data_IF_342847733644
#
_entry.id   IF_342847733644
#
_cell.length_a   1.000
_cell.length_b   1.000
_cell.length_c   1.000
_cell.angle_alpha   90.00
_cell.angle_beta   90.00
_cell.angle_gamma   90.00
#
_symmetry.space_group_name_H-M   'P 1'
#
loop_
_entity.id
_entity.type
_entity.pdbx_description
1 polymer ?
#
# COMPACT_ATOMS: atom_id res chain seq x y z
N UNK A 1 -10.39 -9.98 11.29
CA UNK A 1 -10.15 -8.86 12.17
C UNK A 1 -9.25 -8.97 13.10
N UNK A 2 -8.77 -7.95 13.49
CA UNK A 2 -7.38 -8.20 14.85
C UNK A 2 -8.28 -8.63 15.92
N UNK A 3 -7.80 -9.11 16.51
CA UNK A 3 -8.29 -8.94 18.19
C UNK A 3 -7.30 -8.58 19.40
N UNK A 4 -5.94 -8.06 18.53
CA UNK A 4 -5.35 -7.50 19.41
C UNK A 4 -4.03 -6.54 18.48
N UNK A 5 -3.16 -5.59 19.51
CA UNK A 5 -2.38 -4.92 18.49
C UNK A 5 -1.29 -5.50 19.15
N UNK A 6 0.31 -5.59 18.32
CA UNK A 6 1.86 -5.38 18.85
C UNK A 6 1.90 -5.35 20.18
N UNK A 7 2.86 -5.69 21.08
CA UNK A 7 3.02 -5.13 22.41
C UNK A 7 3.63 -3.51 21.90
N UNK A 8 3.51 -2.40 22.82
CA UNK A 8 3.99 -1.40 22.91
C UNK A 8 3.57 -0.81 21.56
N UNK A 9 2.82 -0.99 20.55
CA UNK A 9 2.06 -0.37 19.11
C UNK A 9 0.98 0.68 20.14
N UNK A 10 1.29 1.42 20.86
CA UNK A 10 0.45 2.31 21.51
C UNK A 10 -0.21 3.11 20.63
N UNK A 11 0.62 4.01 20.08
CA UNK A 11 0.16 5.25 19.61
C UNK A 11 0.43 5.02 17.52
N UNK A 12 0.47 6.10 17.10
CA UNK A 12 0.79 5.93 15.81
C UNK A 12 2.02 6.31 15.17
N UNK A 13 2.86 7.07 16.21
CA UNK A 13 4.13 7.24 15.94
C UNK A 13 4.97 6.77 16.99
N UNK A 14 4.51 5.59 17.14
CA UNK A 14 5.74 4.77 18.33
C UNK A 14 6.66 3.85 17.20
N UNK A 15 7.61 3.91 17.97
CA UNK A 15 8.94 3.30 17.28
C UNK A 15 8.89 2.33 18.19
N UNK A 16 9.59 0.98 17.52
CA UNK A 16 9.92 -0.52 18.87
C UNK A 16 11.17 -0.03 19.17
N UNK A 17 11.69 -0.88 20.04
CA UNK A 17 12.94 -0.93 20.57
C UNK A 17 13.87 -2.08 19.47
N UNK A 18 14.93 -1.72 19.89
CA UNK A 18 15.42 -3.41 18.78
C UNK A 18 15.08 -4.83 18.56
N UNK A 19 14.56 -4.49 20.04
CA UNK A 19 14.20 -6.54 20.59
C UNK A 19 12.42 -6.59 19.75
N UNK A 20 11.58 -5.16 20.02
CA UNK A 20 10.51 -5.34 19.82
C UNK A 20 10.80 -4.66 18.09
N UNK A 21 11.73 -4.28 17.22
CA UNK A 21 11.35 -4.13 15.86
C UNK A 21 11.48 -5.62 15.30
N UNK A 22 12.03 -6.91 16.00
CA UNK A 22 12.11 -7.94 15.04
C UNK A 22 10.96 -8.37 15.40
N UNK A 23 9.72 -8.53 16.52
CA UNK A 23 8.55 -8.86 16.94
C UNK A 23 7.72 -8.06 16.27
N UNK A 24 7.41 -6.94 16.02
CA UNK A 24 6.73 -6.17 15.30
C UNK A 24 6.79 -6.59 13.97
N UNK A 25 7.65 -6.93 13.10
CA UNK A 25 8.48 -7.71 11.91
C UNK A 25 7.69 -8.95 11.43
N UNK A 26 7.78 -10.15 12.64
CA UNK A 26 7.60 -11.15 12.85
C UNK A 26 5.59 -11.00 12.56
N UNK A 27 5.25 -10.39 13.72
CA UNK A 27 3.78 -10.36 13.88
C UNK A 27 3.15 -9.85 12.54
N UNK A 28 4.00 -9.19 11.83
CA UNK A 28 3.68 -8.41 10.88
C UNK A 28 3.64 -9.21 9.31
N UNK A 29 4.49 -9.95 9.34
CA UNK A 29 4.41 -11.35 8.53
C UNK A 29 3.71 -12.39 8.75
N UNK A 30 3.82 -12.55 9.63
CA UNK A 30 2.89 -13.74 9.76
C UNK A 30 1.24 -13.36 10.01
N UNK A 31 1.06 -12.10 10.19
CA UNK A 31 -0.46 -11.57 9.34
C UNK A 31 -0.38 -11.50 8.27
N UNK A 32 0.44 -11.06 7.64
CA UNK A 32 0.03 -10.93 5.50
C UNK A 32 0.88 -12.31 5.22
N UNK A 33 1.05 -13.15 5.60
CA UNK A 33 0.77 -14.73 5.10
C UNK A 33 0.13 -15.52 5.50
N UNK A 34 -1.00 -15.25 6.38
CA UNK A 34 -2.30 -15.16 6.68
C UNK A 34 -3.29 -15.13 6.46
N UNK A 35 -3.12 -13.78 5.27
CA UNK A 35 -4.33 -13.01 4.56
C UNK A 35 -3.56 -12.19 3.65
N UNK A 36 -2.99 -13.18 2.66
CA UNK A 36 -2.28 -12.15 1.38
C UNK A 36 -3.31 -11.39 0.77
N UNK A 37 -3.00 -10.72 -0.22
CA UNK A 37 -3.73 -9.50 -0.58
C UNK A 37 -3.89 -10.30 -2.02
N UNK A 38 -5.14 -10.75 -1.99
CA UNK A 38 -6.04 -11.26 -2.90
C UNK A 38 -7.38 -10.51 -3.80
N UNK A 39 -7.48 -9.45 -3.16
CA UNK A 39 -8.87 -8.60 -3.58
C UNK A 39 -10.13 -9.84 -3.26
N UNK A 40 -10.52 -10.80 -2.26
CA UNK A 40 -11.05 -11.69 -2.05
C UNK A 40 -12.17 -11.59 -1.12
N UNK A 41 -12.24 -10.08 -0.37
CA UNK A 41 -12.57 -9.91 1.28
C UNK A 41 -14.23 -9.52 0.80
N UNK A 42 -14.97 -9.21 -0.28
CA UNK A 42 -15.77 -9.33 -0.61
C UNK A 42 -16.52 -10.71 -0.99
N UNK A 43 -15.82 -11.76 -1.51
CA UNK A 43 -16.41 -12.75 -2.35
C UNK A 43 -15.39 -13.59 -2.74
N UNK A 44 -15.53 -14.55 -2.43
CA UNK A 44 -14.37 -15.76 -3.44
C UNK A 44 -14.09 -15.80 -4.86
N UNK A 45 -12.59 -15.92 -4.83
CA UNK A 45 -12.30 -15.79 -6.35
C UNK A 45 -13.15 -16.53 -7.33
N UNK A 46 -13.50 -17.84 -6.99
CA UNK A 46 -14.27 -19.02 -7.64
C UNK A 46 -13.41 -19.59 -8.72
N UNK A 47 -12.09 -19.59 -8.86
CA UNK A 47 -11.25 -20.20 -9.83
C UNK A 47 -9.98 -20.91 -8.66
N UNK A 48 -9.28 -21.85 -9.30
CA UNK A 48 -7.35 -22.45 -8.85
C UNK A 48 -6.74 -20.97 -8.60
N UNK A 49 -6.50 -21.23 -7.04
CA UNK A 49 -5.07 -20.72 -7.16
C UNK A 49 -3.93 -20.67 -7.92
N UNK A 50 -3.51 -19.76 -8.04
CA UNK A 50 -2.42 -19.67 -8.76
C UNK A 50 -2.09 -20.14 -10.30
N UNK A 51 -3.55 -20.09 -10.81
CA UNK A 51 -3.81 -20.53 -12.57
C UNK A 51 -3.87 -18.69 -13.07
N UNK A 52 -4.06 -18.91 -14.25
CA UNK A 52 -3.66 -17.74 -14.63
C UNK A 52 -4.79 -16.79 -14.89
N UNK A 53 -6.50 -17.52 -14.88
CA UNK A 53 -7.75 -16.59 -14.40
C UNK A 53 -7.72 -16.47 -12.92
N UNK A 54 -6.77 -17.12 -12.02
CA UNK A 54 -6.60 -16.55 -10.78
C UNK A 54 -6.35 -15.08 -10.61
N UNK A 55 -4.96 -14.57 -11.69
CA UNK A 55 -4.34 -13.73 -11.57
C UNK A 55 -5.30 -12.47 -12.65
N UNK A 56 -5.57 -12.74 -13.50
CA UNK A 56 -6.48 -11.81 -14.46
C UNK A 56 -7.55 -11.01 -13.34
N UNK A 57 -8.55 -12.41 -12.63
CA UNK A 57 -10.01 -11.73 -11.63
C UNK A 57 -8.93 -10.81 -10.66
N UNK A 58 -7.42 -11.23 -9.89
CA UNK A 58 -6.92 -10.04 -9.21
C UNK A 58 -7.28 -8.77 -9.33
N UNK A 59 -6.21 -8.97 -11.02
CA UNK A 59 -6.45 -7.73 -11.31
C UNK A 59 -7.49 -6.73 -12.08
N UNK A 60 -8.22 -7.66 -12.50
CA UNK A 60 -9.71 -7.03 -12.69
C UNK A 60 -10.16 -6.23 -11.46
N UNK A 61 -9.94 -6.72 -10.32
CA UNK A 61 -10.93 -6.27 -9.29
C UNK A 61 -9.91 -5.26 -8.50
N UNK A 62 -8.62 -5.19 -8.71
CA UNK A 62 -7.83 -4.07 -8.62
C UNK A 62 -7.50 -3.00 -9.16
N UNK A 63 -7.99 -3.05 -10.51
CA UNK A 63 -7.48 -2.23 -11.60
C UNK A 63 -8.99 -1.50 -11.70
N UNK A 64 -10.07 -2.43 -11.43
CA UNK A 64 -11.32 -1.85 -11.89
C UNK A 64 -11.78 -0.98 -10.47
N UNK A 65 -11.24 -0.98 -9.78
CA UNK A 65 -11.77 0.00 -7.96
C UNK A 65 -10.57 0.76 -8.35
N UNK A 66 -9.37 0.87 -9.03
CA UNK A 66 -8.18 2.23 -8.93
C UNK A 66 -9.07 3.22 -10.14
N UNK A 67 -9.51 2.64 -11.11
CA UNK A 67 -10.14 3.34 -11.94
C UNK A 67 -11.02 4.72 -11.29
N UNK A 68 -11.51 3.87 -10.61
CA UNK A 68 -12.74 4.87 -9.87
C UNK A 68 -11.93 6.24 -8.83
N UNK A 69 -10.39 5.99 -8.62
CA UNK A 69 -10.02 7.33 -7.92
C UNK A 69 -8.92 7.45 -8.81
N UNK A 70 -8.41 7.04 -9.84
CA UNK A 70 -7.40 7.33 -10.89
C UNK A 70 -8.09 8.36 -12.01
N UNK A 71 -7.18 9.22 -12.52
CA UNK A 71 -7.47 9.86 -13.81
C UNK A 71 -7.63 9.03 -14.43
N UNK A 72 -8.53 9.60 -15.21
CA UNK A 72 -8.44 8.48 -16.73
C UNK A 72 -7.02 8.86 -17.44
N UNK A 73 -6.18 7.76 -18.31
CA UNK A 73 -5.16 7.45 -18.71
C UNK A 73 -4.85 6.78 -19.97
N UNK A 74 -3.89 6.20 -20.14
CA UNK A 74 -3.83 5.37 -21.27
C UNK A 74 -3.57 3.67 -21.45
N UNK A 75 -3.44 3.49 -19.48
CA UNK A 75 -3.18 2.56 -18.87
C UNK A 75 -3.26 2.62 -17.58
N UNK A 76 -3.50 1.88 -16.74
CA UNK A 76 -3.29 2.03 -15.38
C UNK A 76 -1.88 2.95 -14.66
N UNK A 77 -2.38 3.26 -13.71
CA UNK A 77 -1.11 3.99 -13.08
C UNK A 77 -0.30 5.27 -13.71
N UNK A 78 -0.45 5.56 -15.13
CA UNK A 78 -0.10 6.14 -16.35
C UNK A 78 0.43 7.45 -15.72
N UNK A 79 -0.53 7.92 -14.72
CA UNK A 79 -0.38 9.68 -13.98
C UNK A 79 0.68 9.63 -13.20
N UNK A 80 1.27 8.40 -12.38
CA UNK A 80 2.15 8.69 -11.47
C UNK A 80 3.37 7.63 -12.17
N UNK A 81 3.12 6.64 -12.65
CA UNK A 81 4.39 6.00 -13.22
C UNK A 81 4.52 6.39 -14.54
N UNK A 82 6.38 6.83 -14.37
CA UNK A 82 7.03 7.51 -15.71
C UNK A 82 7.23 6.47 -16.67
N UNK A 83 6.17 5.65 -17.28
CA UNK A 83 6.77 4.10 -18.43
C UNK A 83 7.47 5.26 -19.10
N UNK A 84 7.15 6.46 -19.91
CA UNK A 84 8.73 6.93 -20.78
C UNK A 84 10.00 6.91 -20.65
N UNK A 85 10.20 6.69 -19.05
CA UNK A 85 11.19 6.47 -18.56
C UNK A 85 11.64 5.26 -18.36
N UNK A 86 11.15 4.09 -18.03
CA UNK A 86 11.19 2.81 -17.27
C UNK A 86 11.89 2.18 -18.30
N UNK A 87 12.05 2.24 -19.58
CA UNK A 87 13.26 1.61 -20.68
C UNK A 87 14.46 1.80 -19.75
N UNK A 88 14.86 2.79 -19.46
CA UNK A 88 16.06 3.04 -19.39
C UNK A 88 16.87 2.93 -17.89
N UNK A 89 15.25 2.42 -16.91
CA UNK A 89 15.80 2.13 -15.07
C UNK A 89 15.75 0.49 -14.86
N UNK A 90 16.84 0.52 -13.64
CA UNK A 90 16.41 -0.14 -13.26
C UNK A 90 15.53 -0.75 -12.20
N UNK A 91 14.22 -1.24 -11.57
CA UNK A 91 13.56 -1.03 -11.27
C UNK A 91 13.19 -1.93 -9.69
N UNK A 92 13.17 -1.26 -8.58
CA UNK A 92 12.72 -2.16 -7.32
C UNK A 92 11.42 -1.60 -7.30
N UNK A 93 10.74 -3.01 -7.16
CA UNK A 93 9.00 -3.01 -6.31
C UNK A 93 9.04 -3.99 -4.95
N UNK A 94 9.19 -2.95 -3.58
CA UNK A 94 8.72 -3.15 -2.25
C UNK A 94 7.49 -4.17 -2.25
N UNK A 95 7.43 -4.94 -2.03
CA UNK A 95 6.03 -5.70 -1.81
C UNK A 95 5.39 -5.89 -2.53
N UNK A 96 5.45 -6.88 -3.28
CA UNK A 96 4.97 -6.98 -4.70
C UNK A 96 3.78 -8.55 -4.75
N UNK A 97 3.17 -8.49 -3.12
CA UNK A 97 2.06 -8.61 -3.08
C UNK A 97 1.42 -10.20 -4.16
N UNK A 98 0.67 -10.19 -4.79
CA UNK A 98 0.64 -11.23 -6.04
C UNK A 98 0.49 -10.75 -7.38
N UNK A 99 1.73 -9.71 -7.65
CA UNK A 99 2.28 -9.46 -8.93
C UNK A 99 1.25 -8.80 -9.77
N UNK A 100 0.67 -7.92 -9.25
CA UNK A 100 -0.10 -6.79 -10.20
C UNK A 100 0.67 -5.70 -10.76
N UNK A 101 1.29 -5.39 -9.94
CA UNK A 101 2.25 -4.30 -10.12
C UNK A 101 3.35 -4.57 -10.81
N UNK A 102 4.13 -6.04 -10.61
CA UNK A 102 5.29 -6.13 -11.63
C UNK A 102 4.41 -6.61 -12.79
N UNK A 103 3.55 -7.38 -13.09
CA UNK A 103 3.01 -7.51 -14.27
C UNK A 103 2.81 -6.32 -15.14
N UNK A 104 2.77 -5.12 -14.40
CA UNK A 104 2.50 -3.64 -15.41
C UNK A 104 3.54 -2.94 -15.42
N UNK A 105 4.54 -3.49 -14.72
CA UNK A 105 5.96 -2.19 -14.77
C UNK A 105 7.41 -3.32 -15.31
N UNK A 106 7.40 -4.63 -15.17
CA UNK A 106 8.51 -5.53 -15.47
C UNK A 106 8.69 -5.51 -17.04
N UNK A 107 7.58 -5.34 -17.90
CA UNK A 107 8.06 -5.90 -19.24
C UNK A 107 8.27 -4.07 -20.27
N UNK A 108 8.39 -3.36 -19.28
CA UNK A 108 8.26 -1.73 -19.51
C UNK A 108 9.82 -1.58 -18.97
N UNK A 109 10.63 -2.38 -18.10
CA UNK A 109 11.74 -2.05 -17.61
C UNK A 109 13.06 -2.10 -17.81
N UNK A 110 14.32 -1.08 -17.75
CA UNK A 110 15.65 -2.20 -18.31
C UNK A 110 15.75 -3.84 -17.57
N UNK A 111 15.37 -3.52 -16.48
CA UNK A 111 15.30 -4.83 -15.46
C UNK A 111 14.55 -4.87 -14.03
N UNK A 112 13.78 -5.88 -13.54
CA UNK A 112 13.47 -5.65 -12.50
C UNK A 112 13.65 -6.75 -11.51
N UNK A 113 13.05 -6.04 -10.28
CA UNK A 113 13.66 -6.88 -8.83
C UNK A 113 12.39 -6.50 -8.50
N UNK A 114 11.44 -7.46 -7.36
CA UNK A 114 10.63 -7.55 -6.54
C UNK A 114 11.10 -8.09 -5.55
N UNK A 115 10.37 -7.57 -4.05
CA UNK A 115 10.71 -8.22 -2.65
C UNK A 115 9.32 -7.98 -2.08
N UNK A 116 9.60 -8.84 -1.19
CA UNK A 116 8.68 -9.02 -0.43
C UNK A 116 9.44 -9.90 1.50
N UNK A 117 8.03 -9.80 2.00
CA UNK A 117 8.54 -10.28 3.65
C UNK A 117 7.84 -11.85 3.78
N UNK A 118 6.60 -12.18 2.72
CA UNK A 118 5.68 -13.44 2.37
C UNK A 118 6.43 -14.49 2.11
N UNK A 119 6.37 -15.55 2.14
CA UNK A 119 6.70 -16.49 1.18
C UNK A 119 5.46 -17.01 0.31
N UNK A 120 4.12 -16.73 0.64
CA UNK A 120 3.36 -16.85 -0.11
C UNK A 120 3.04 -15.45 -1.33
N UNK A 121 3.96 -14.35 -0.88
CA UNK A 121 3.68 -13.30 -2.05
C UNK A 121 4.75 -13.60 -3.09
N UNK A 122 5.97 -14.33 -2.71
CA UNK A 122 6.81 -14.70 -3.51
C UNK A 122 6.70 -15.96 -4.05
N UNK A 123 5.78 -16.82 -3.47
CA UNK A 123 5.48 -17.85 -4.79
C UNK A 123 4.36 -17.86 -5.52
N UNK A 124 3.45 -16.73 -4.94
CA UNK A 124 2.08 -15.85 -5.84
C UNK A 124 3.18 -15.50 -7.13
N UNK A 125 3.77 -14.31 -6.64
CA UNK A 125 4.41 -13.45 -8.15
C UNK A 125 5.58 -14.27 -8.73
N UNK A 126 6.39 -15.33 -8.32
CA UNK A 126 6.79 -16.06 -8.72
C UNK A 126 6.02 -16.70 -10.46
N UNK A 127 5.41 -17.31 -9.55
CA UNK A 127 4.34 -18.49 -10.81
C UNK A 127 3.62 -17.52 -12.00
N UNK A 128 3.29 -16.11 -10.76
CA UNK A 128 2.84 -15.31 -11.87
C UNK A 128 3.60 -14.95 -13.22
N UNK A 129 5.07 -14.76 -13.11
CA UNK A 129 5.94 -14.60 -13.92
C UNK A 129 6.24 -15.33 -14.73
N UNK A 130 6.37 -16.86 -14.62
CA UNK A 130 6.20 -17.72 -15.21
C UNK A 130 5.16 -18.02 -16.32
N UNK A 131 3.60 -18.05 -15.54
CA UNK A 131 2.80 -17.85 -16.99
C UNK A 131 2.53 -17.09 -17.68
N UNK A 132 3.36 -15.87 -17.30
CA UNK A 132 2.88 -14.51 -18.12
C UNK A 132 4.38 -14.31 -19.12
N UNK A 133 5.28 -15.06 -18.70
CA UNK A 133 6.41 -14.79 -19.74
C UNK A 133 6.94 -13.69 -19.26
N UNK A 134 6.85 -13.29 -18.19
CA UNK A 134 7.70 -11.96 -17.52
C UNK A 134 9.18 -12.58 -17.01
N UNK A 135 10.15 -11.18 -17.26
CA UNK A 135 11.28 -11.56 -16.71
C UNK A 135 11.32 -10.27 -15.45
N UNK A 136 12.54 -10.96 -14.73
CA UNK A 136 12.66 -10.14 -13.45
C UNK A 136 12.91 -11.46 -12.69
N UNK A 137 13.38 -10.53 -11.00
CA UNK A 137 14.19 -11.52 -9.97
C UNK A 137 12.80 -11.12 -8.68
N UNK A 138 12.50 -12.22 -8.02
CA UNK A 138 12.08 -12.02 -6.96
C UNK A 138 11.72 -12.38 -5.52
N UNK A 139 12.34 -11.81 -4.81
CA UNK A 139 13.18 -11.91 -3.96
C UNK A 139 12.69 -12.60 -2.75
N UNK A 140 12.75 -13.05 -1.44
CA UNK A 140 12.28 -12.95 -0.27
C UNK A 140 12.96 -11.98 0.61
N UNK A 141 12.52 -10.92 1.35
CA UNK A 141 13.28 -9.75 1.80
C UNK A 141 12.58 -8.86 2.73
N UNK A 142 13.25 -8.74 3.80
CA UNK A 142 13.01 -7.19 4.61
C UNK A 142 13.18 -6.14 3.81
N UNK A 143 11.93 -5.18 4.09
CA UNK A 143 12.53 -3.85 3.40
C UNK A 143 13.25 -2.90 4.46
N UNK A 144 13.41 -3.00 5.79
CA UNK A 144 13.88 -2.71 6.69
C UNK A 144 15.03 -2.85 6.69
N UNK A 145 16.00 -3.80 6.20
CA UNK A 145 17.31 -4.22 5.76
C UNK A 145 17.76 -4.85 4.31
N UNK A 146 17.54 -4.25 3.73
CA UNK A 146 17.96 -4.86 2.14
C UNK A 146 19.16 -6.03 1.42
N UNK A 147 19.25 -6.65 1.27
CA UNK A 147 20.54 -7.20 0.68
C UNK A 147 20.72 -7.09 -0.53
N UNK A 148 20.85 -5.72 -1.03
CA UNK A 148 20.75 -5.23 -1.94
C UNK A 148 22.00 -4.35 -1.99
N UNK A 149 22.52 -3.85 -3.17
CA UNK A 149 23.93 -3.28 -3.52
C UNK A 149 23.04 -1.78 -3.37
N UNK A 150 24.31 -1.00 -2.98
CA UNK A 150 23.73 0.78 -2.83
C UNK A 150 23.76 1.18 -4.29
N UNK A 151 23.15 1.69 -4.45
CA UNK A 151 23.56 2.90 -5.74
C UNK A 151 22.96 2.22 -6.72
N UNK A 152 22.16 0.86 -6.83
CA UNK A 152 21.70 -0.06 -7.79
C UNK A 152 20.47 0.07 -8.92
N UNK A 153 19.60 1.11 -8.19
CA UNK A 153 18.17 0.92 -8.71
C UNK A 153 18.20 2.57 -9.16
N UNK A 154 17.09 3.25 -10.15
CA UNK A 154 16.76 4.33 -10.60
C UNK A 154 15.38 4.72 -10.41
N UNK A 155 14.75 3.66 -10.09
CA UNK A 155 13.24 4.02 -9.70
C UNK A 155 12.98 2.92 -8.40
N UNK A 156 12.18 3.17 -7.51
CA UNK A 156 11.89 2.75 -6.53
C UNK A 156 9.79 2.62 -6.42
N UNK A 157 9.70 1.35 -6.48
CA UNK A 157 7.82 1.70 -6.74
C UNK A 157 7.45 0.42 -5.11
N UNK A 158 6.71 1.70 -4.82
CA UNK A 158 5.82 0.70 -3.04
C UNK A 158 4.56 1.20 -3.26
N UNK A 159 3.32 0.43 -3.02
CA UNK A 159 1.96 0.37 -2.88
C UNK A 159 1.67 -0.25 -2.22
N UNK A 160 1.30 0.89 -0.37
CA UNK A 160 0.28 -0.07 0.17
C UNK A 160 1.25 -1.19 1.21
N UNK A 161 2.23 -0.50 1.13
CA UNK A 161 3.36 -1.95 2.12
C UNK A 161 4.06 -1.08 3.39
N UNK A 162 4.55 0.34 2.92
CA UNK A 162 5.67 0.23 4.07
C UNK A 162 5.42 1.03 5.41
N UNK A 163 3.90 1.35 5.13
CA UNK A 163 3.27 2.15 6.07
C UNK A 163 2.99 0.79 7.20
N UNK A 164 3.12 -0.70 7.12
CA UNK A 164 2.84 -1.64 8.09
C UNK A 164 4.38 -2.16 8.32
N UNK A 165 5.51 -1.63 8.15
CA UNK A 165 7.06 -1.96 8.29
C UNK A 165 6.29 -1.47 9.97
N UNK A 166 7.63 -2.07 10.93
CA UNK A 166 8.01 -2.28 12.08
C UNK A 166 8.74 -0.51 12.12
N UNK A 167 9.38 -0.14 11.42
CA UNK A 167 10.58 1.36 11.23
C UNK A 167 10.21 1.56 9.44
N UNK A 168 9.23 2.35 9.24
CA UNK A 168 8.92 3.75 7.62
C UNK A 168 10.23 4.09 7.50
N UNK A 169 10.65 4.60 8.68
CA UNK A 169 11.72 5.55 8.19
C UNK A 169 13.35 4.66 8.18
N UNK A 170 13.22 3.71 8.60
CA UNK A 170 14.41 2.57 8.14
C UNK A 170 13.93 1.71 6.68
N UNK A 171 12.46 2.03 6.06
CA UNK A 171 12.30 1.18 5.18
C UNK A 171 12.57 2.39 4.01
N UNK A 172 12.64 3.75 4.54
CA UNK A 172 13.02 4.49 3.86
C UNK A 172 14.78 5.14 3.83
N UNK A 173 15.12 5.15 4.43
CA UNK A 173 16.54 4.84 4.79
C UNK A 173 17.48 3.93 3.39
N UNK A 174 16.45 3.17 3.56
CA UNK A 174 17.25 1.69 3.14
C UNK A 174 16.80 1.85 1.27
N UNK A 175 15.31 2.59 1.09
CA UNK A 175 15.17 2.76 -0.20
C UNK A 175 16.44 3.47 -0.43
N UNK A 176 16.57 4.88 -0.01
CA UNK A 176 17.66 5.95 -0.40
C UNK A 176 18.85 5.32 -0.55
N UNK A 177 20.17 4.31 0.41
CA UNK A 177 20.71 3.89 -0.04
C UNK A 177 20.67 2.37 -1.20
N UNK A 178 19.70 2.33 -1.51
CA UNK A 178 19.79 1.29 -2.93
C UNK A 178 19.18 1.96 -4.25
N UNK A 179 18.76 3.31 -4.21
CA UNK A 179 18.83 4.39 -5.08
C UNK A 179 19.77 5.15 -5.55
N UNK A 180 19.99 5.37 -6.76
CA UNK A 180 21.25 5.97 -7.27
C UNK A 180 21.24 7.51 -7.08
N UNK A 181 21.95 8.15 -7.17
CA UNK A 181 22.10 9.51 -7.11
C UNK A 181 21.12 10.60 -7.93
N UNK A 182 20.14 11.37 -7.74
CA UNK A 182 19.08 11.53 -8.25
C UNK A 182 17.84 10.42 -8.96
N UNK A 183 17.78 9.22 -8.00
CA UNK A 183 17.09 8.20 -8.82
C UNK A 183 15.61 8.33 -7.83
N UNK A 184 14.57 7.96 -8.67
CA UNK A 184 12.98 8.82 -7.64
C UNK A 184 12.25 7.28 -7.06
N UNK A 185 11.57 7.65 -6.00
CA UNK A 185 10.52 6.56 -5.85
C UNK A 185 9.00 7.13 -6.01
N UNK A 186 7.94 6.23 -6.17
CA UNK A 186 6.42 6.49 -6.13
C UNK A 186 6.53 5.57 -4.64
N UNK A 187 5.78 6.16 -3.83
CA UNK A 187 5.25 5.67 -2.68
C UNK A 187 3.95 6.04 -2.46
N UNK A 188 2.99 4.49 -2.00
CA UNK A 188 1.97 4.87 -1.72
C UNK A 188 1.26 4.30 -0.21
N UNK A 189 1.35 5.60 1.32
CA UNK A 189 0.72 5.20 2.53
C UNK A 189 -1.00 5.32 2.55
N UNK A 190 -1.10 4.99 3.75
CA UNK A 190 -2.25 5.30 4.13
C UNK A 190 -2.40 6.75 4.40
N UNK A 191 -3.30 7.66 3.81
CA UNK A 191 -4.00 8.99 4.48
C UNK A 191 -4.51 9.07 6.06
N UNK A 192 -4.26 9.33 6.92
CA UNK A 192 -5.08 10.41 7.66
C UNK A 192 -6.05 11.04 7.84
N UNK A 193 -7.07 10.51 7.02
CA UNK A 193 -8.31 11.63 6.54
C UNK A 193 -9.38 12.39 7.50
N UNK A 194 -9.68 13.49 7.63
CA UNK A 194 -10.77 13.99 8.66
C UNK A 194 -11.65 12.66 8.77
N UNK A 195 -12.62 12.37 7.69
CA UNK A 195 -13.65 11.80 7.95
C UNK A 195 -13.52 10.44 7.96
N UNK A 196 -12.20 9.68 7.62
CA UNK A 196 -12.25 8.17 8.13
C UNK A 196 -11.85 8.46 9.38
N UNK A 197 -10.92 9.08 9.88
CA UNK A 197 -10.68 9.41 11.43
C UNK A 197 -11.42 10.11 12.44
N UNK A 198 -12.34 11.10 11.94
CA UNK A 198 -13.03 11.27 13.27
C UNK A 198 -14.52 11.16 13.19
N UNK A 199 -15.16 11.43 11.36
CA UNK A 199 -16.62 10.57 11.23
C UNK A 199 -17.06 9.30 11.48
N UNK A 200 -16.01 8.41 10.78
CA UNK A 200 -16.00 7.33 10.62
C UNK A 200 -15.82 6.39 11.97
N UNK A 201 -14.62 6.59 12.32
CA UNK A 201 -13.99 5.86 13.65
C UNK A 201 -14.13 6.47 14.82
N UNK A 202 -14.42 7.70 15.11
CA UNK A 202 -14.21 8.48 16.46
C UNK A 202 -15.45 8.67 16.89
N UNK A 203 -16.38 8.93 15.80
CA UNK A 203 -17.87 9.40 15.71
C UNK A 203 -18.68 8.30 15.96
N UNK A 204 -18.76 7.67 14.87
CA UNK A 204 -19.86 6.22 14.59
C UNK A 204 -19.05 4.97 14.88
N UNK A 205 -17.74 4.87 15.16
CA UNK A 205 -17.43 3.38 15.48
C UNK A 205 -16.91 3.67 17.32
N UNK A 206 -15.95 4.74 17.76
CA UNK A 206 -15.95 5.17 19.17
C UNK A 206 -17.39 5.64 19.46
N UNK A 207 -17.72 7.20 19.49
CA UNK A 207 -18.97 7.36 20.83
C UNK A 207 -20.21 6.92 20.26
N UNK A 208 -20.84 6.35 19.19
CA UNK A 208 -22.00 6.14 19.10
C UNK A 208 -22.47 4.38 19.00
N UNK A 209 -21.45 4.10 18.36
CA UNK A 209 -20.87 2.69 18.32
C UNK A 209 -20.13 1.79 19.91
N UNK A 210 -20.57 3.06 20.82
CA UNK A 210 -19.40 2.46 22.10
C UNK A 210 -18.21 1.81 22.27
N UNK A 211 -17.37 2.08 21.31
CA UNK A 211 -16.15 1.39 21.11
C UNK A 211 -15.02 1.89 21.65
N UNK A 212 -15.21 3.15 22.33
CA UNK A 212 -14.45 4.09 23.30
C UNK A 212 -14.54 3.57 24.85
N UNK A 213 -15.62 2.40 24.96
CA UNK A 213 -15.91 1.83 26.32
C UNK A 213 -14.24 0.70 26.66
N UNK A 214 -13.35 0.53 25.70
CA UNK A 214 -12.76 -0.11 25.88
C UNK A 214 -11.31 -0.60 24.77
N UNK A 215 -11.46 0.71 23.54
CA UNK A 215 -10.69 1.31 22.93
C UNK A 215 -10.01 2.54 22.59
N UNK A 216 -8.82 2.88 22.52
CA UNK A 216 -8.49 4.05 22.34
C UNK A 216 -8.96 4.74 20.68
N UNK A 217 -9.18 5.50 20.41
CA UNK A 217 -9.13 6.14 18.92
C UNK A 217 -7.79 5.25 17.81
N UNK A 218 -6.64 5.36 18.64
CA UNK A 218 -5.67 4.54 17.75
C UNK A 218 -6.03 3.29 17.60
N UNK A 219 -6.18 2.51 18.82
CA UNK A 219 -6.90 0.91 18.41
C UNK A 219 -7.72 0.82 17.71
N UNK A 220 -9.40 1.64 17.82
CA UNK A 220 -10.04 1.84 16.95
C UNK A 220 -9.37 1.89 15.11
N UNK A 221 -8.52 2.66 15.19
CA UNK A 221 -7.98 2.38 13.81
C UNK A 221 -7.56 1.41 13.40
N UNK A 222 -6.79 1.25 14.37
CA UNK A 222 -6.05 -0.33 14.14
C UNK A 222 -6.88 -1.72 13.96
N UNK A 223 -7.68 -2.15 14.54
CA UNK A 223 -8.73 -2.87 14.85
C UNK A 223 -9.52 -2.78 13.44
N UNK A 224 -9.87 -1.71 12.76
CA UNK A 224 -10.39 -1.79 11.23
C UNK A 224 -9.71 -1.56 10.32
N UNK A 225 -7.94 -2.14 10.19
CA UNK A 225 -7.51 -1.47 8.91
C UNK A 225 -6.80 -2.93 9.09
N UNK A 226 -6.09 -3.25 7.59
CA UNK A 226 -5.37 -4.65 7.38
C UNK A 226 -4.06 -4.45 8.03
N UNK A 227 -3.19 -5.35 8.03
CA UNK A 227 -2.03 -5.70 8.31
C UNK A 227 -1.82 -5.61 10.06
N UNK A 228 -0.92 -6.27 10.90
CA UNK A 228 -1.03 -6.43 12.23
C UNK A 228 -0.35 -4.97 12.89
N UNK A 229 0.26 -4.22 12.06
CA UNK A 229 0.52 -2.86 12.49
C UNK A 229 -0.17 -2.01 11.19
N UNK A 230 -0.16 -0.37 11.00
CA UNK A 230 -0.98 0.04 10.11
C UNK A 230 -0.44 2.05 10.77
N UNK A 231 0.06 2.48 9.95
CA UNK A 231 0.49 3.99 10.22
C UNK A 231 0.29 4.64 9.14
N UNK A 232 -1.09 5.72 10.00
CA UNK A 232 -1.72 6.78 8.91
C UNK A 232 -1.07 8.07 9.19
N UNK A 233 -0.27 8.44 7.85
CA UNK A 233 -0.02 9.46 7.61
C UNK A 233 -0.62 10.72 7.47
N UNK A 234 -0.17 12.34 8.21
CA UNK A 234 -0.94 13.44 7.76
C UNK A 234 0.27 14.30 6.28
N UNK A 235 -0.30 14.85 5.40
CA UNK A 235 0.51 15.32 4.88
C UNK A 235 1.80 15.60 4.82
N UNK A 236 1.85 16.56 5.64
CA UNK A 236 2.72 17.54 6.03
C UNK A 236 3.44 16.46 7.30
N UNK A 237 3.34 15.53 7.85
CA UNK A 237 4.00 14.63 8.78
C UNK A 237 4.54 13.76 8.21
N UNK A 238 4.23 13.47 7.29
CA UNK A 238 4.64 12.34 5.67
C UNK A 238 5.77 12.90 5.16
N UNK A 239 5.91 14.10 4.97
CA UNK A 239 6.39 14.63 3.95
C UNK A 239 7.86 15.34 4.94
N UNK A 240 7.62 15.50 5.98
CA UNK A 240 8.46 15.73 6.96
C UNK A 240 9.60 14.46 7.18
N UNK A 241 9.07 12.89 7.40
CA UNK A 241 9.47 11.87 7.17
C UNK A 241 10.22 11.78 6.22
N UNK A 242 9.75 11.81 5.34
CA UNK A 242 10.19 12.07 3.78
C UNK A 242 11.87 12.67 4.09
N UNK A 243 11.54 14.11 3.97
CA UNK A 243 12.74 15.04 4.16
C UNK A 243 13.99 14.55 4.86
N UNK A 244 13.68 14.22 6.50
CA UNK A 244 14.54 13.96 6.99
C UNK A 244 15.48 12.37 6.75
N UNK A 245 14.93 12.12 5.76
CA UNK A 245 15.44 10.39 5.42
C UNK A 245 16.09 10.78 4.04
N UNK A 246 16.31 12.18 3.75
CA UNK A 246 16.95 12.56 2.63
C UNK A 246 16.48 12.55 0.86
N UNK A 247 15.79 12.85 0.68
CA UNK A 247 14.31 12.78 -0.15
C UNK A 247 13.84 14.23 -0.05
N UNK A 248 13.51 14.17 -1.56
CA UNK A 248 13.07 15.89 -1.87
C UNK A 248 11.28 15.12 -2.71
N UNK A 249 10.12 15.74 -2.09
CA UNK A 249 9.25 15.41 -2.60
C UNK A 249 8.90 15.77 -3.84
N UNK A 250 8.15 15.75 -4.75
CA UNK A 250 8.38 15.96 -6.67
C UNK A 250 7.11 16.35 -6.65
N UNK A 251 6.01 15.27 -6.52
CA UNK A 251 4.93 15.56 -6.27
C UNK A 251 3.87 14.86 -5.13
N UNK A 252 2.83 14.89 -4.96
CA UNK A 252 2.07 14.74 -3.77
C UNK A 252 0.12 14.46 -4.26
N UNK A 253 -0.23 13.51 -4.13
CA UNK A 253 -1.82 13.53 -4.22
C UNK A 253 -2.34 12.70 -2.91
N UNK A 254 -3.48 13.14 -2.58
CA UNK A 254 -4.48 11.85 -2.09
C UNK A 254 -5.64 11.89 -3.32
N UNK A 255 -5.36 10.41 -2.51
CA UNK A 255 -6.75 9.48 -3.65
C UNK A 255 -7.28 8.65 -2.91
N UNK A 256 -8.91 8.04 -3.08
CA UNK A 256 -9.22 6.92 -2.25
C UNK A 256 -10.19 5.87 -3.17
N UNK A 257 -10.89 5.13 -2.85
CA UNK A 257 -11.74 4.39 -2.76
C UNK A 257 -12.98 4.69 -2.82
N UNK A 258 -14.05 4.50 -3.71
CA UNK A 258 -15.67 4.87 -4.25
C UNK A 258 -15.84 4.14 -2.82
N UNK A 259 -15.71 3.32 -2.08
CA UNK A 259 -16.61 3.34 -0.90
C UNK A 259 -15.91 3.71 -0.10
N UNK A 260 -15.36 4.79 0.02
CA UNK A 260 -15.27 5.92 1.12
C UNK A 260 -15.89 7.20 1.24
N UNK A 261 -16.78 7.13 -0.03
CA UNK A 261 -17.22 8.47 -0.45
C UNK A 261 -19.09 8.22 0.67
N UNK A 262 -18.77 6.81 0.85
CA UNK A 262 -20.23 6.84 1.42
C UNK A 262 -20.16 6.02 3.14
N UNK A 263 -20.51 6.79 4.10
CA UNK A 263 -20.54 6.79 5.41
C UNK A 263 -21.02 5.32 5.76
N UNK A 264 -21.86 4.49 5.19
CA UNK A 264 -22.30 3.51 5.76
C UNK A 264 -21.52 1.99 5.76
N UNK A 265 -21.95 1.31 6.87
CA UNK A 265 -21.24 -0.13 7.17
C UNK A 265 -21.47 -1.22 5.83
N UNK A 266 -20.18 -1.54 5.95
CA UNK A 266 -19.94 -2.91 4.53
C UNK A 266 -21.47 -3.50 5.16
N UNK A 267 -22.12 -3.87 3.53
CA UNK A 267 -23.10 -4.65 3.55
C UNK A 267 -23.85 -4.82 1.91
N UNK A 268 -24.62 -5.03 1.83
CA UNK A 268 -25.87 -5.63 0.58
C UNK A 268 -26.25 -3.52 0.29
N UNK A 269 -26.22 -3.28 1.39
CA UNK A 269 -26.88 -1.46 1.09
C UNK A 269 -25.96 -1.13 0.37
N UNK A 270 -25.06 -0.70 1.46
CA UNK A 270 -23.49 -0.11 0.65
C UNK A 270 -23.42 0.16 -0.64
N UNK A 271 -22.83 -1.52 -0.78
CA UNK A 271 -23.04 -2.14 -2.48
C UNK A 271 -23.84 -1.68 -3.28
N UNK A 272 -25.13 -1.37 -2.94
CA UNK A 272 -25.97 -0.99 -4.03
C UNK A 272 -26.32 0.22 -4.05
N UNK A 273 -26.06 0.72 -3.00
CA UNK A 273 -25.77 2.46 -3.08
C UNK A 273 -24.77 3.28 -3.84
N UNK A 274 -23.69 2.70 -3.42
CA UNK A 274 -22.27 2.92 -4.60
C UNK A 274 -22.38 2.24 -5.84
N UNK A 275 -23.57 1.76 -6.67
CA UNK A 275 -23.36 1.74 -7.67
C UNK A 275 -23.96 3.26 -8.57
N UNK A 276 -24.82 3.63 -7.95
CA UNK A 276 -25.45 5.43 -8.05
C UNK A 276 -24.26 6.27 -8.02
N UNK A 277 -23.46 6.17 -6.95
CA UNK A 277 -21.88 7.15 -7.38
C UNK A 277 -21.33 6.83 -8.18
N UNK A 278 -21.42 8.22 -9.24
CA UNK A 278 -20.30 8.65 -10.25
C UNK A 278 -19.15 9.07 -9.75
N UNK A 279 -17.99 8.35 -10.89
CA UNK A 279 -16.71 8.17 -10.35
C UNK A 279 -16.53 9.95 -10.29
N UNK A 280 -16.21 10.83 -10.96
CA UNK A 280 -16.35 12.23 -10.52
C UNK A 280 -16.41 12.74 -9.21
N UNK A 281 -17.69 12.23 -8.77
CA UNK A 281 -17.93 12.80 -7.35
C UNK A 281 -17.05 12.01 -6.52
N UNK A 282 -16.54 10.50 -6.87
CA UNK A 282 -15.70 9.81 -5.83
C UNK A 282 -14.44 10.48 -5.91
N UNK A 283 -13.85 11.25 -6.93
CA UNK A 283 -12.63 12.02 -7.45
C UNK A 283 -13.20 12.99 -6.51
N UNK A 284 -13.89 14.09 -6.78
CA UNK A 284 -14.12 15.37 -5.88
C UNK A 284 -13.85 15.15 -4.25
N UNK A 285 -14.71 14.09 -3.85
CA UNK A 285 -15.04 13.46 -2.06
C UNK A 285 -12.97 13.37 -1.98
N UNK A 286 -12.73 12.41 -2.30
CA UNK A 286 -11.43 11.77 -2.22
C UNK A 286 -10.08 11.79 -2.59
N UNK A 287 -9.83 12.82 -3.70
CA UNK A 287 -8.91 13.44 -4.31
C UNK A 287 -8.86 15.25 -3.88
N UNK A 288 -10.08 15.96 -4.48
CA UNK A 288 -10.05 17.70 -4.72
C UNK A 288 -10.24 17.79 -2.71
N UNK A 289 -10.89 17.11 -2.23
CA UNK A 289 -11.47 17.51 -0.91
C UNK A 289 -10.48 16.74 -0.02
N UNK A 290 -9.43 16.22 -0.68
CA UNK A 290 -8.08 15.26 -0.01
C UNK A 290 -9.07 14.05 1.07
N UNK A 291 -10.28 13.79 1.48
CA UNK A 291 -10.68 12.63 2.03
C UNK A 291 -10.68 11.32 2.11
N UNK A 292 -9.35 11.42 0.80
CA UNK A 292 -9.66 9.32 0.06
C UNK A 292 -8.27 9.10 1.80
N UNK A 293 -7.97 7.61 1.62
CA UNK A 293 -7.46 6.94 2.81
C UNK A 293 -5.94 6.62 1.88
N UNK A 294 -5.26 6.96 0.53
CA UNK A 294 -4.04 6.89 0.21
C UNK A 294 -3.54 8.20 -0.31
N UNK A 295 -2.08 8.35 0.29
CA UNK A 295 -1.59 9.62 0.53
C UNK A 295 -0.25 9.14 -0.45
N UNK A 296 0.07 8.79 -1.67
CA UNK A 296 0.75 8.94 -2.52
C UNK A 296 1.97 10.22 -2.87
N UNK A 297 3.02 9.78 -3.01
CA UNK A 297 4.51 10.77 -3.34
C UNK A 297 5.16 10.23 -4.20
N UNK A 298 5.59 11.14 -4.76
CA UNK A 298 6.63 10.88 -5.83
C UNK A 298 7.96 11.64 -5.45
N UNK A 299 9.35 10.95 -5.09
CA UNK A 299 10.34 11.22 -3.92
C UNK A 299 11.17 11.65 -4.70
N UNK A 300 12.34 12.14 -4.96
CA UNK A 300 13.64 12.05 -5.46
C UNK A 300 14.53 11.91 -4.36
N UNK A 301 15.84 10.86 -4.76
CA UNK A 301 17.11 11.04 -3.51
C UNK A 301 17.89 12.47 -3.91
N UNK A 302 17.67 13.57 -2.78
CA UNK A 302 18.29 14.50 -2.43
C UNK A 302 19.91 14.41 -2.60
#
# INVERSE_FOLDING_TARGET
MKDKLPEGFSSPTALPTEQGQSEWQRENRAWWEAHPMRYDWKDRLGVAEFSRQFYQEIDRRFFDDAAHYMPAGTRPFDVIVPFDRLPEWDVLEIGVGSGSHGQLLAPHCRSYTGIDLTDYAISSTTRRFELFGIGGRILRMDAEHMDLPDDSFDYVWTWGVIHHSADTGRVLSEMRRVLRPGGRATVMVYHRSFVYTFIYTALLRGILGGGFRRHSLHELLQLNTDGAIARFYRPGEWRSLVERCGFVVEGEWVMGQKSEVLLLPAGRVKHLAMRWVPDWLTRVVTNTWRQGSFLITTIRKA
#
